data_IF_520043425978
#
_entry.id   IF_520043425978
#
_cell.length_a   1.000
_cell.length_b   1.000
_cell.length_c   1.000
_cell.angle_alpha   90.00
_cell.angle_beta   90.00
_cell.angle_gamma   90.00
#
_symmetry.space_group_name_H-M   'P 1'
#
loop_
_entity.id
_entity.type
_entity.pdbx_description
1 polymer ?
#
# COMPACT_ATOMS: atom_id res chain seq x y z
N UNK A 1 -14.79 26.45 -0.83
CA UNK A 1 -15.61 25.14 -0.53
C UNK A 1 -14.78 23.61 -0.28
N UNK A 2 -14.45 22.93 0.26
CA UNK A 2 -13.77 21.71 0.12
C UNK A 2 -14.13 20.54 -0.10
N UNK A 3 -13.80 20.37 -1.51
CA UNK A 3 -15.23 18.88 -2.38
C UNK A 3 -14.37 17.97 -1.54
N UNK A 4 -15.30 16.86 -1.83
CA UNK A 4 -14.88 15.30 -1.94
C UNK A 4 -14.04 15.26 -3.00
N UNK A 5 -12.72 14.44 -3.23
CA UNK A 5 -12.37 13.81 -3.59
C UNK A 5 -12.12 12.11 -3.19
N UNK A 6 -11.14 11.57 -4.74
CA UNK A 6 -10.82 10.28 -4.64
C UNK A 6 -10.19 10.13 -3.25
N UNK A 7 -9.04 10.47 -2.91
CA UNK A 7 -8.45 10.49 -1.73
C UNK A 7 -9.23 10.66 -0.48
N UNK A 8 -9.86 11.30 -0.16
CA UNK A 8 -10.72 11.32 0.97
C UNK A 8 -11.54 10.48 1.16
N UNK A 9 -11.72 10.18 -0.11
CA UNK A 9 -13.05 9.09 0.07
C UNK A 9 -12.43 7.41 -0.08
N UNK A 10 -11.11 7.11 -0.64
CA UNK A 10 -10.20 5.93 -0.23
C UNK A 10 -9.93 6.03 1.23
N UNK A 11 -9.68 6.97 2.49
CA UNK A 11 -9.29 7.57 3.50
C UNK A 11 -9.70 7.29 4.29
N UNK A 12 -11.53 7.56 4.09
CA UNK A 12 -12.65 7.43 4.94
C UNK A 12 -13.17 5.66 4.75
N UNK A 13 -12.82 5.23 3.61
CA UNK A 13 -12.84 4.06 3.25
C UNK A 13 -12.12 2.74 4.38
N UNK A 14 -10.56 3.55 4.31
CA UNK A 14 -9.52 2.82 5.06
C UNK A 14 -10.13 3.13 6.73
N UNK A 15 -10.41 4.22 7.01
CA UNK A 15 -10.99 4.58 8.76
C UNK A 15 -12.14 3.56 9.00
N UNK A 16 -13.02 3.39 7.95
CA UNK A 16 -14.12 2.39 8.31
C UNK A 16 -13.36 0.91 8.20
N UNK A 17 -12.86 0.34 7.04
CA UNK A 17 -12.25 -0.47 7.60
C UNK A 17 -11.55 -1.04 8.64
N UNK A 18 -10.67 0.14 8.94
CA UNK A 18 -9.85 0.10 9.97
C UNK A 18 -10.78 -0.50 11.45
N UNK A 19 -11.91 0.39 11.31
CA UNK A 19 -13.16 0.63 12.82
C UNK A 19 -13.80 -0.45 12.36
N UNK A 20 -14.34 -1.58 11.82
CA UNK A 20 -14.82 -2.65 11.64
C UNK A 20 -14.00 -3.90 12.15
N UNK A 21 -12.57 -4.14 11.95
CA UNK A 21 -11.77 -4.99 12.33
C UNK A 21 -11.40 -4.70 14.19
N UNK A 22 -11.65 -3.64 14.49
CA UNK A 22 -11.99 -3.73 15.83
C UNK A 22 -12.98 -3.68 16.62
N UNK A 23 -13.79 -3.87 16.02
CA UNK A 23 -15.50 -4.28 16.60
C UNK A 23 -15.48 -5.78 16.94
N UNK A 24 -15.47 -5.45 18.42
CA UNK A 24 -15.27 -7.01 19.11
C UNK A 24 -16.63 -7.95 18.56
N UNK A 25 -17.79 -7.53 18.08
CA UNK A 25 -18.74 -8.44 17.74
C UNK A 25 -18.31 -9.62 17.44
N UNK A 26 -17.49 -9.78 16.17
CA UNK A 26 -17.25 -10.71 15.59
C UNK A 26 -16.08 -12.01 16.15
N UNK A 27 -15.33 -11.60 17.44
CA UNK A 27 -14.17 -12.79 18.26
C UNK A 27 -14.90 -13.36 19.46
N UNK A 28 -15.73 -13.41 19.28
CA UNK A 28 -16.62 -13.73 20.63
C UNK A 28 -16.68 -15.64 19.88
N UNK A 29 -15.52 -16.29 20.23
CA UNK A 29 -15.55 -18.17 20.24
C UNK A 29 -14.97 -18.40 21.20
N UNK A 30 -15.45 -19.85 21.67
CA UNK A 30 -14.84 -20.70 22.62
C UNK A 30 -13.05 -20.29 22.79
N UNK A 31 -12.50 -19.51 21.87
CA UNK A 31 -11.01 -19.18 22.86
C UNK A 31 -10.90 -17.97 22.64
N UNK A 32 -11.75 -17.68 22.24
CA UNK A 32 -11.90 -15.78 22.52
C UNK A 32 -11.22 -15.34 24.52
N UNK A 33 -10.70 -14.68 24.97
CA UNK A 33 -10.86 -13.92 26.11
C UNK A 33 -11.86 -13.77 26.74
N UNK A 34 -11.80 -14.96 28.35
CA UNK A 34 -13.10 -14.89 28.65
C UNK A 34 -14.06 -13.56 29.05
N UNK A 35 -13.56 -12.61 29.00
CA UNK A 35 -14.37 -10.97 29.58
C UNK A 35 -14.49 -10.12 28.20
N UNK A 36 -15.41 -10.25 27.84
CA UNK A 36 -16.15 -8.67 26.89
C UNK A 36 -15.65 -7.41 27.74
N UNK A 37 -15.80 -7.65 29.44
CA UNK A 37 -14.87 -6.47 29.56
C UNK A 37 -13.76 -5.73 29.74
N UNK A 38 -13.48 -4.29 29.37
CA UNK A 38 -12.66 -3.47 29.52
C UNK A 38 -11.14 -4.17 30.40
N UNK A 39 -10.40 -4.64 29.55
CA UNK A 39 -8.80 -4.58 30.47
C UNK A 39 -8.66 -3.34 31.70
N UNK A 40 -8.98 -3.32 32.77
CA UNK A 40 -8.56 -2.68 33.97
C UNK A 40 -7.17 -2.16 33.72
N UNK A 41 -7.09 -1.02 33.65
CA UNK A 41 -6.27 0.17 33.22
C UNK A 41 -5.07 -0.12 34.51
N UNK A 42 -4.45 -0.70 35.19
CA UNK A 42 -3.63 -0.59 35.70
C UNK A 42 -2.83 0.92 36.31
N UNK A 43 -3.49 1.69 37.24
CA UNK A 43 -2.97 2.41 37.67
C UNK A 43 -1.21 2.74 37.83
N UNK A 44 -0.07 3.51 37.25
CA UNK A 44 1.14 3.47 37.34
C UNK A 44 2.08 2.76 39.11
N UNK A 45 0.78 3.23 40.26
CA UNK A 45 1.12 2.74 41.48
C UNK A 45 0.72 1.09 41.67
N UNK A 46 -0.18 0.41 40.95
CA UNK A 46 -0.42 -0.97 41.13
C UNK A 46 0.69 -1.82 40.18
N UNK A 47 1.38 -1.19 39.40
CA UNK A 47 2.15 -2.51 38.79
C UNK A 47 3.50 -2.41 39.06
N UNK A 48 3.77 -3.08 40.23
CA UNK A 48 4.95 -3.51 40.44
C UNK A 48 5.42 -4.74 39.45
N UNK A 49 6.28 -3.93 38.60
CA UNK A 49 6.80 -4.23 37.28
C UNK A 49 6.49 -3.47 36.08
N UNK A 50 7.35 -2.46 35.57
CA UNK A 50 7.42 -1.62 34.52
C UNK A 50 6.76 -2.35 33.43
N UNK A 51 5.63 -2.72 32.89
CA UNK A 51 5.29 -2.91 31.36
C UNK A 51 3.63 -1.60 31.18
N UNK A 52 4.56 -0.80 29.86
CA UNK A 52 3.07 -0.12 29.63
C UNK A 52 2.05 -1.02 29.22
N UNK A 53 1.21 -0.68 30.43
CA UNK A 53 -0.21 -1.12 29.46
C UNK A 53 -0.90 -1.37 28.25
N UNK A 54 -1.00 -1.97 27.86
CA UNK A 54 -0.84 -2.03 26.47
C UNK A 54 -2.76 -1.98 25.61
N UNK A 55 -3.05 -1.29 26.02
CA UNK A 55 -4.79 -1.16 26.38
C UNK A 55 -5.12 -1.71 24.51
N UNK A 56 -6.33 -2.89 24.37
CA UNK A 56 -6.33 -2.86 23.43
C UNK A 56 -7.63 -1.43 22.77
N UNK A 57 -7.21 -1.05 21.54
CA UNK A 57 -8.50 0.02 20.71
C UNK A 57 -9.78 -0.70 20.97
N UNK A 58 -10.63 0.17 21.19
CA UNK A 58 -11.93 0.01 21.10
C UNK A 58 -12.74 1.61 20.70
N UNK A 59 -13.22 1.10 19.04
CA UNK A 59 -13.74 2.55 18.64
C UNK A 59 -15.16 2.44 19.51
N UNK A 60 -15.18 3.93 19.07
CA UNK A 60 -16.34 4.72 19.46
C UNK A 60 -17.61 4.41 19.46
N UNK A 61 -18.69 5.31 19.52
CA UNK A 61 -19.47 5.42 18.78
C UNK A 61 -19.51 6.26 17.45
N UNK A 62 -18.82 7.22 17.58
CA UNK A 62 -18.80 8.27 16.23
C UNK A 62 -17.65 7.42 15.14
N UNK A 63 -17.22 6.85 15.92
CA UNK A 63 -16.13 6.17 14.50
C UNK A 63 -16.81 4.89 14.01
N UNK A 64 -17.94 4.18 14.72
CA UNK A 64 -19.06 3.35 14.20
C UNK A 64 -19.91 3.74 13.27
N UNK A 65 -20.39 5.31 13.84
CA UNK A 65 -21.41 6.04 12.52
C UNK A 65 -20.32 6.28 11.68
N UNK A 66 -19.43 6.77 11.39
CA UNK A 66 -18.52 7.17 10.04
C UNK A 66 -17.96 6.23 9.21
N UNK A 67 -17.70 4.90 9.69
CA UNK A 67 -17.83 3.10 9.04
C UNK A 67 -18.64 2.60 8.99
N UNK A 68 -20.31 2.83 8.67
CA UNK A 68 -21.47 2.57 9.09
C UNK A 68 -22.32 3.90 7.19
N UNK A 69 -21.47 5.10 7.33
CA UNK A 69 -21.54 6.18 6.62
C UNK A 69 -20.57 5.64 5.62
N UNK A 70 -19.39 4.84 5.67
CA UNK A 70 -18.91 4.59 4.42
C UNK A 70 -19.19 3.45 3.54
N UNK A 71 -19.29 2.62 4.90
CA UNK A 71 -20.29 1.67 4.21
C UNK A 71 -21.37 1.33 3.05
N UNK A 72 -22.56 2.77 3.29
CA UNK A 72 -23.28 2.49 2.32
C UNK A 72 -22.79 3.34 1.75
N UNK A 73 -21.94 4.19 1.19
CA UNK A 73 -21.56 4.84 -0.07
C UNK A 73 -20.91 3.90 -1.34
N UNK A 74 -20.46 2.18 -0.55
CA UNK A 74 -20.43 1.28 -1.08
C UNK A 74 -21.62 0.31 -1.36
N UNK A 75 -22.65 0.32 -0.72
CA UNK A 75 -23.54 -0.27 -1.21
C UNK A 75 -24.24 0.33 -2.76
N UNK A 76 -24.50 1.56 -1.94
CA UNK A 76 -25.84 2.84 -2.96
C UNK A 76 -24.86 3.25 -4.32
N UNK A 77 -23.85 2.73 -4.16
CA UNK A 77 -22.93 3.41 -5.23
C UNK A 77 -21.56 2.94 -6.07
N UNK A 78 -22.09 1.60 -5.93
CA UNK A 78 -21.15 0.64 -6.16
C UNK A 78 -22.17 -0.68 -6.88
N UNK A 79 -22.50 -1.08 -8.03
CA UNK A 79 -23.22 -1.81 -8.36
C UNK A 79 -22.84 -3.12 -8.26
N UNK A 80 -21.62 -4.06 -8.80
CA UNK A 80 -20.99 -4.94 -8.97
C UNK A 80 -20.57 -5.30 -7.49
N UNK A 81 -20.95 -6.65 -7.31
CA UNK A 81 -20.33 -6.80 -5.60
C UNK A 81 -19.19 -7.57 -5.85
N UNK A 82 -18.37 -8.02 -6.92
CA UNK A 82 -17.02 -8.33 -6.99
C UNK A 82 -15.91 -7.00 -7.15
N UNK A 83 -16.42 -5.85 -7.67
CA UNK A 83 -16.30 -4.31 -7.49
C UNK A 83 -16.24 -3.51 -6.08
N UNK A 84 -17.22 -4.03 -5.16
CA UNK A 84 -17.25 -4.08 -3.94
C UNK A 84 -16.47 -4.60 -3.16
N UNK A 85 -16.32 -5.59 -3.55
CA UNK A 85 -15.10 -6.72 -2.81
C UNK A 85 -13.65 -6.12 -3.01
N UNK A 86 -13.67 -5.71 -3.86
CA UNK A 86 -12.16 -5.30 -4.75
C UNK A 86 -11.98 -4.29 -3.53
N UNK A 87 -12.55 -3.27 -3.84
CA UNK A 87 -12.47 -1.95 -2.74
C UNK A 87 -12.45 -2.07 -1.97
N UNK A 88 -13.23 -2.84 -1.06
CA UNK A 88 -13.11 -3.02 0.63
C UNK A 88 -12.03 -4.07 0.78
N UNK A 89 -11.46 -5.01 0.08
CA UNK A 89 -10.34 -5.34 0.09
C UNK A 89 -9.44 -4.86 -0.18
N UNK A 90 -9.20 -3.57 -0.56
CA UNK A 90 -7.98 -2.60 -0.55
C UNK A 90 -8.05 -1.86 0.30
N UNK A 91 -9.34 -1.95 1.42
CA UNK A 91 -9.14 -0.19 2.22
C UNK A 91 -8.93 -1.27 3.68
N UNK A 92 -8.97 -2.92 3.78
CA UNK A 92 -9.06 -3.73 4.53
C UNK A 92 -7.34 -3.66 4.45
N UNK A 93 -6.93 -4.12 3.36
CA UNK A 93 -5.20 -4.09 3.31
C UNK A 93 -4.38 -3.00 3.78
N UNK A 94 -4.86 -1.67 3.72
CA UNK A 94 -4.18 -1.13 4.03
C UNK A 94 -4.49 -0.06 5.50
N UNK A 95 -5.57 -0.71 6.13
CA UNK A 95 -6.22 -0.50 7.22
C UNK A 95 -5.15 -1.68 8.59
N UNK A 96 -4.36 -2.89 7.54
CA UNK A 96 -4.01 -4.10 8.44
C UNK A 96 -2.76 -3.84 7.47
N UNK A 97 -2.01 -2.96 7.21
CA UNK A 97 -0.71 -2.64 6.81
C UNK A 97 -0.54 -4.04 6.04
N UNK A 98 -1.46 -4.74 5.29
CA UNK A 98 -1.06 -6.01 4.18
C UNK A 98 -0.72 -5.52 2.73
N UNK A 99 -0.37 -6.49 2.49
CA UNK A 99 -0.14 -6.27 0.90
C UNK A 99 -1.32 -6.62 0.08
N UNK A 100 -1.87 -5.51 -0.32
CA UNK A 100 -2.71 -6.04 -1.49
C UNK A 100 -2.46 -6.95 -3.02
N UNK A 101 -1.02 -6.34 -3.46
CA UNK A 101 -0.47 -7.68 -4.35
C UNK A 101 -0.92 -9.03 -3.88
N UNK A 102 -0.98 -9.17 -2.57
CA UNK A 102 -1.05 -10.87 -1.99
C UNK A 102 -2.19 -11.26 -2.32
N UNK A 103 -3.05 -10.01 -1.75
CA UNK A 103 -4.50 -10.88 -1.93
C UNK A 103 -5.52 -10.95 -3.01
N UNK A 104 -4.27 -9.82 -4.23
CA UNK A 104 -4.87 -9.97 -5.86
C UNK A 104 -4.51 -11.46 -6.03
N UNK A 105 -3.22 -11.61 -6.06
CA UNK A 105 -2.75 -13.05 -6.21
C UNK A 105 -3.79 -14.15 -5.94
N UNK A 106 -4.02 -14.35 -4.62
CA UNK A 106 -4.66 -15.29 -3.51
C UNK A 106 -6.29 -15.30 -4.22
N UNK A 107 -7.18 -13.81 -5.07
CA UNK A 107 -8.21 -14.10 -5.56
C UNK A 107 -8.15 -14.33 -7.07
N UNK A 108 -7.31 -14.44 -7.59
CA UNK A 108 -6.88 -13.94 -9.23
C UNK A 108 -7.44 -13.11 -9.59
N UNK A 109 -7.29 -12.02 -9.02
CA UNK A 109 -7.18 -10.46 -9.58
C UNK A 109 -5.92 -10.05 -10.22
N UNK A 110 -6.41 -9.63 -11.41
CA UNK A 110 -4.63 -8.66 -12.40
C UNK A 110 -4.84 -7.23 -11.31
N UNK A 111 -3.82 -7.06 -10.81
CA UNK A 111 -3.24 -6.13 -9.67
C UNK A 111 -3.78 -5.03 -10.62
N UNK A 112 -2.85 -4.80 -11.88
CA UNK A 112 -3.31 -3.41 -13.07
C UNK A 112 -4.77 -3.12 -13.04
N UNK A 113 -5.46 -4.37 -13.56
CA UNK A 113 -6.97 -3.68 -13.73
C UNK A 113 -7.67 -3.46 -12.25
N UNK A 114 -7.53 -4.01 -10.95
CA UNK A 114 -7.72 -3.89 -9.80
C UNK A 114 -7.61 -2.36 -9.87
N UNK A 115 -6.18 -2.11 -9.75
CA UNK A 115 -5.75 -0.47 -9.17
C UNK A 115 -6.26 0.68 -10.22
N UNK A 116 -7.05 0.07 -11.77
CA UNK A 116 -7.70 1.65 -12.63
C UNK A 116 -8.63 1.38 -11.80
N UNK A 117 -9.38 0.41 -11.74
CA UNK A 117 -11.13 -0.19 -11.46
C UNK A 117 -11.43 1.13 -9.92
N UNK A 118 -10.00 0.76 -9.02
CA UNK A 118 -9.99 1.28 -7.90
C UNK A 118 -10.32 2.96 -7.68
N UNK A 119 -9.54 3.32 -9.07
CA UNK A 119 -9.23 5.07 -9.58
C UNK A 119 -10.44 5.28 -9.77
N UNK A 120 -11.17 4.79 -10.61
CA UNK A 120 -12.52 5.27 -11.14
C UNK A 120 -14.08 5.20 -10.11
N UNK A 121 -13.84 4.01 -9.11
CA UNK A 121 -14.84 3.76 -8.42
C UNK A 121 -14.79 5.09 -7.45
N UNK A 122 -13.26 5.27 -7.11
CA UNK A 122 -13.17 6.54 -5.79
C UNK A 122 -13.40 7.99 -6.23
N UNK A 123 -13.03 8.15 -7.85
CA UNK A 123 -13.41 9.16 -8.71
C UNK A 123 -15.20 9.10 -8.72
N UNK A 124 -15.68 8.21 -9.12
CA UNK A 124 -16.98 8.12 -9.52
C UNK A 124 -18.12 8.29 -7.69
N UNK A 125 -17.84 7.68 -6.58
CA UNK A 125 -18.03 8.11 -5.33
C UNK A 125 -18.04 9.25 -4.77
N UNK A 126 -16.81 10.24 -5.10
CA UNK A 126 -16.31 11.54 -5.25
C UNK A 126 -17.15 12.61 -5.48
N UNK A 127 -17.44 12.42 -6.99
CA UNK A 127 -18.85 12.94 -8.09
C UNK A 127 -20.16 12.86 -7.08
N UNK A 128 -20.57 11.72 -6.89
CA UNK A 128 -21.81 11.50 -6.63
C UNK A 128 -21.76 11.78 -4.79
N UNK A 129 -20.80 12.32 -4.39
CA UNK A 129 -21.03 12.95 -2.66
C UNK A 129 -20.87 13.93 -3.11
N UNK A 130 -19.95 15.15 -4.24
CA UNK A 130 -20.48 16.05 -4.25
C UNK A 130 -21.63 16.84 -4.86
N UNK A 131 -22.39 15.65 -5.53
CA UNK A 131 -23.58 16.27 -6.35
C UNK A 131 -24.55 15.95 -5.20
N UNK A 132 -24.69 14.92 -4.12
CA UNK A 132 -25.21 15.05 -3.53
C UNK A 132 -25.41 15.68 -1.95
N UNK A 133 -24.69 17.02 -1.96
CA UNK A 133 -24.25 17.90 -1.21
C UNK A 133 -24.26 17.74 0.48
N UNK A 134 -23.41 16.47 0.35
CA UNK A 134 -23.18 15.28 1.76
C UNK A 134 -21.61 16.40 2.17
N UNK A 135 -21.93 16.96 3.36
CA UNK A 135 -21.07 17.88 4.27
C UNK A 135 -19.51 16.85 4.30
N UNK A 136 -18.36 17.10 3.88
CA UNK A 136 -17.12 16.32 3.94
C UNK A 136 -17.28 16.68 5.30
N UNK A 137 -16.53 15.43 5.63
CA UNK A 137 -16.19 14.78 6.88
C UNK A 137 -14.64 14.60 6.66
N UNK A 138 -13.61 15.13 7.22
CA UNK A 138 -12.28 14.49 7.47
C UNK A 138 -12.04 13.52 8.05
N UNK A 139 -10.93 12.51 7.65
CA UNK A 139 -10.96 10.83 8.43
C UNK A 139 -10.04 11.66 9.58
N UNK A 140 -10.39 10.71 10.38
CA UNK A 140 -9.57 10.49 11.79
C UNK A 140 -7.77 10.05 11.28
N UNK A 141 -7.34 11.11 11.09
CA UNK A 141 -5.87 11.20 10.43
C UNK A 141 -4.52 10.36 11.65
N UNK A 142 -5.18 10.29 12.94
CA UNK A 142 -4.46 9.75 14.09
C UNK A 142 -4.42 8.89 13.71
N UNK A 143 -5.73 7.95 13.18
CA UNK A 143 -5.35 6.53 13.06
C UNK A 143 -5.05 6.18 11.34
N UNK A 144 -5.49 7.01 10.36
CA UNK A 144 -5.69 6.68 8.91
C UNK A 144 -4.18 6.88 8.15
N UNK A 145 -3.40 8.29 9.07
CA UNK A 145 -2.47 9.15 8.91
C UNK A 145 -1.30 8.14 9.71
N UNK A 146 -1.62 6.94 10.33
CA UNK A 146 -0.17 6.06 10.55
C UNK A 146 0.59 5.35 9.25
N UNK A 147 0.35 6.10 8.07
CA UNK A 147 0.91 5.88 6.91
C UNK A 147 2.62 6.45 7.52
N UNK A 148 3.14 5.64 7.32
CA UNK A 148 4.80 5.53 7.38
C UNK A 148 5.05 6.37 6.26
N UNK A 149 4.89 8.09 6.72
CA UNK A 149 6.10 8.49 5.26
C UNK A 149 5.05 9.39 4.16
N UNK A 150 3.45 10.25 4.52
CA UNK A 150 3.58 11.43 3.60
C UNK A 150 3.23 12.78 4.32
N UNK A 151 4.63 12.75 5.28
CA UNK A 151 4.95 14.42 5.93
C UNK A 151 5.69 14.42 7.06
N UNK A 152 6.96 14.64 6.88
CA UNK A 152 7.83 13.87 7.71
C UNK A 152 8.82 12.45 7.45
N UNK A 153 10.08 12.42 7.72
CA UNK A 153 10.73 11.51 7.33
C UNK A 153 10.80 10.94 8.46
N UNK A 154 10.30 9.18 8.48
CA UNK A 154 9.98 8.32 9.38
C UNK A 154 11.82 7.79 9.17
N UNK A 155 12.78 8.57 9.92
CA UNK A 155 14.48 8.37 10.27
C UNK A 155 14.58 6.52 10.55
N UNK A 156 13.46 6.05 11.57
CA UNK A 156 13.83 4.75 12.04
C UNK A 156 12.81 3.89 11.36
N UNK A 157 12.67 4.17 9.87
CA UNK A 157 12.07 2.90 8.59
C UNK A 157 12.54 2.99 7.48
N UNK A 158 13.65 3.93 8.13
CA UNK A 158 14.56 3.70 6.46
C UNK A 158 14.86 1.84 7.17
N UNK A 159 14.73 0.84 5.86
CA UNK A 159 15.97 -0.46 6.10
C UNK A 159 17.05 0.49 6.21
N UNK A 160 18.03 -0.28 6.97
CA UNK A 160 19.31 0.57 6.96
C UNK A 160 19.41 -0.05 5.10
N UNK A 161 19.84 1.00 4.67
CA UNK A 161 19.78 0.85 2.96
C UNK A 161 20.29 -0.15 3.01
N UNK A 162 19.44 -0.93 1.92
CA UNK A 162 20.43 -1.87 1.17
C UNK A 162 21.20 -0.52 0.23
N UNK A 163 22.72 -0.53 0.17
CA UNK A 163 23.29 0.53 -0.43
C UNK A 163 22.67 0.36 -2.19
N UNK A 164 22.79 1.87 -2.58
CA UNK A 164 22.63 1.99 -4.23
C UNK A 164 23.33 1.23 -4.68
N UNK A 165 24.08 0.12 -4.14
CA UNK A 165 25.46 -0.68 -5.02
C UNK A 165 24.06 -1.72 -5.19
N UNK A 166 23.11 -2.50 -5.05
CA UNK A 166 22.03 -3.64 -5.71
C UNK A 166 22.56 -3.86 -7.21
N UNK A 167 22.94 -3.39 -8.35
CA UNK A 167 22.83 -2.94 -9.59
C UNK A 167 24.59 -3.12 -9.47
N UNK A 168 25.00 -2.37 -8.64
CA UNK A 168 26.95 -2.04 -9.02
C UNK A 168 27.52 -3.34 -8.73
N UNK A 169 28.40 -4.45 -9.43
CA UNK A 169 29.28 -5.74 -8.88
C UNK A 169 30.20 -5.02 -7.43
N UNK A 170 30.47 -6.01 -6.73
CA UNK A 170 31.09 -5.70 -5.60
C UNK A 170 32.48 -5.09 -5.37
N UNK A 171 33.21 -4.99 -6.50
CA UNK A 171 34.22 -4.23 -6.89
C UNK A 171 33.73 -2.57 -7.68
N UNK A 172 32.42 -1.71 -7.57
CA UNK A 172 32.27 -0.90 -7.86
C UNK A 172 33.22 0.18 -7.52
N UNK A 173 34.03 0.78 -7.33
CA UNK A 173 34.81 1.80 -7.04
C UNK A 173 33.60 3.41 -7.33
N UNK A 174 33.30 4.38 -6.77
CA UNK A 174 32.92 5.45 -7.49
C UNK A 174 34.17 6.20 -8.40
N UNK A 175 33.97 6.26 -9.35
CA UNK A 175 35.42 7.24 -9.75
C UNK A 175 36.91 6.95 -10.51
N UNK A 176 37.01 5.91 -9.61
CA UNK A 176 38.82 5.63 -10.07
C UNK A 176 38.92 5.18 -11.52
N UNK A 177 38.41 5.50 -12.29
CA UNK A 177 39.05 5.22 -13.92
C UNK A 177 38.36 5.70 -15.15
N UNK A 178 37.79 7.22 -14.79
CA UNK A 178 36.87 8.23 -15.76
C UNK A 178 38.37 8.64 -16.32
N UNK A 179 38.72 8.57 -17.20
CA UNK A 179 40.15 9.23 -17.81
C UNK A 179 39.79 10.85 -17.48
N UNK A 180 40.19 11.43 -16.80
CA UNK A 180 40.23 13.12 -17.16
C UNK A 180 40.48 14.02 -18.38
N UNK A 181 41.16 13.32 -19.01
CA UNK A 181 41.31 13.40 -20.36
C UNK A 181 40.26 13.55 -21.60
N UNK A 182 39.33 14.23 -21.55
CA UNK A 182 38.43 14.46 -22.90
C UNK A 182 38.71 13.39 -23.99
N UNK A 183 39.79 13.43 -24.88
CA UNK A 183 40.09 12.24 -25.88
C UNK A 183 39.85 10.83 -25.16
N UNK A 184 40.18 10.58 -24.42
CA UNK A 184 40.36 9.12 -23.63
C UNK A 184 39.01 8.82 -22.91
N UNK A 185 38.24 9.83 -22.80
CA UNK A 185 36.70 9.45 -22.06
C UNK A 185 35.92 9.16 -23.62
N UNK A 186 35.97 10.07 -24.66
CA UNK A 186 35.21 9.38 -25.70
C UNK A 186 35.66 8.31 -26.40
N UNK A 187 36.95 7.68 -26.04
CA UNK A 187 37.43 6.79 -26.20
C UNK A 187 36.67 5.59 -25.84
N UNK A 188 36.65 5.42 -24.71
CA UNK A 188 36.13 4.43 -23.48
C UNK A 188 34.54 4.79 -23.56
N UNK A 189 34.14 5.74 -24.59
CA UNK A 189 32.44 5.76 -24.73
C UNK A 189 32.02 4.99 -25.70
N UNK A 190 32.96 5.29 -26.78
CA UNK A 190 32.55 4.64 -27.95
C UNK A 190 32.70 2.93 -28.27
N UNK A 191 34.20 2.55 -27.51
CA UNK A 191 34.17 1.33 -26.76
C UNK A 191 32.99 0.49 -26.00
N UNK A 192 32.34 1.36 -25.01
CA UNK A 192 31.34 0.73 -24.05
C UNK A 192 29.83 0.60 -24.98
N UNK A 193 30.05 1.66 -25.72
CA UNK A 193 29.16 1.25 -27.14
C UNK A 193 28.85 0.65 -27.88
N UNK A 194 30.37 0.12 -28.65
CA UNK A 194 30.23 -0.75 -29.17
C UNK A 194 29.88 -2.34 -28.55
N UNK A 195 30.41 -2.28 -27.49
CA UNK A 195 30.03 -4.02 -26.59
C UNK A 195 28.89 -3.69 -26.16
N UNK A 196 27.92 -2.58 -25.99
CA UNK A 196 26.30 -2.78 -25.69
C UNK A 196 25.81 -3.13 -27.07
N UNK A 197 26.42 -2.95 -28.01
CA UNK A 197 25.52 -3.24 -29.45
C UNK A 197 26.39 -4.74 -29.67
N UNK A 198 27.01 -4.96 -29.32
CA UNK A 198 27.50 -6.95 -29.75
C UNK A 198 26.63 -7.67 -28.75
N UNK A 199 26.49 -7.18 -27.50
CA UNK A 199 25.40 -7.72 -26.31
C UNK A 199 24.15 -7.84 -26.77
N UNK A 200 24.02 -6.80 -27.96
CA UNK A 200 22.06 -6.50 -28.25
C UNK A 200 22.21 -7.85 -29.39
N UNK A 201 22.97 -7.71 -30.14
CA UNK A 201 23.42 -8.35 -31.53
C UNK A 201 23.17 -9.96 -30.45
N UNK A 202 24.08 -10.10 -29.75
CA UNK A 202 23.72 -11.75 -29.25
C UNK A 202 22.42 -12.06 -28.94
N UNK A 203 21.97 -10.97 -27.66
CA UNK A 203 20.53 -11.23 -27.49
C UNK A 203 19.22 -11.89 -28.88
N UNK A 204 19.85 -10.72 -29.64
CA UNK A 204 18.85 -10.71 -30.90
C UNK A 204 18.69 -12.07 -31.66
N UNK A 205 19.90 -12.63 -31.84
CA UNK A 205 20.35 -13.64 -32.38
C UNK A 205 19.91 -15.27 -31.52
N UNK A 206 20.10 -15.07 -30.27
CA UNK A 206 19.30 -16.08 -29.23
C UNK A 206 17.92 -16.12 -29.21
N UNK A 207 17.15 -14.98 -29.68
CA UNK A 207 15.65 -14.82 -29.51
C UNK A 207 14.99 -15.12 -30.96
N UNK A 208 15.79 -14.86 -31.69
CA UNK A 208 15.68 -15.61 -33.36
C UNK A 208 15.58 -17.28 -33.48
N UNK A 209 16.80 -17.73 -32.43
CA UNK A 209 17.00 -19.11 -32.33
C UNK A 209 16.19 -19.63 -31.84
N UNK A 210 15.90 -19.01 -30.49
CA UNK A 210 14.47 -19.84 -29.27
C UNK A 210 13.24 -19.88 -30.41
N UNK A 211 12.69 -18.55 -30.96
CA UNK A 211 11.56 -18.66 -32.44
C UNK A 211 11.82 -19.66 -33.37
N UNK A 212 12.92 -20.24 -33.69
CA UNK A 212 13.40 -20.92 -34.85
C UNK A 212 12.84 -22.05 -34.35
N UNK A 213 13.43 -22.82 -32.97
CA UNK A 213 13.20 -23.84 -32.48
C UNK A 213 11.59 -23.96 -32.18
N UNK A 214 11.12 -23.01 -31.26
CA UNK A 214 9.62 -23.05 -31.32
C UNK A 214 8.73 -23.32 -32.71
N UNK A 215 9.41 -22.93 -33.68
CA UNK A 215 8.67 -23.13 -35.10
C UNK A 215 8.97 -24.23 -35.45
N UNK A 216 9.96 -25.06 -35.48
CA UNK A 216 10.75 -26.58 -35.79
C UNK A 216 9.90 -27.56 -35.00
N UNK A 217 9.26 -27.38 -33.62
CA UNK A 217 8.93 -28.24 -32.98
C UNK A 217 7.02 -28.25 -33.05
#
# INVERSE_FOLDING_TARGET
MTNWNAMLVRERLVEAADTMDHIVAGRIGPGAPKSCWPVFAQEKGDAYGYTAVKTRYVPTAAHISRANEAQAWLSALVDDDRSRQIVWARAVCEARKQSFASWCKKNRVVRRSADRLLRLIYERIAVSLCKALINLRYPDYGRVSNRGGITGVQIDSLPEVASPRSFMTEDARPGAGLPDDPEAFERWLAKTNADRRKEQERRRRAKLERVEDELAA
#
